data_IF_152238585961
#
_entry.id   IF_152238585961
#
_cell.length_a   1.000
_cell.length_b   1.000
_cell.length_c   1.000
_cell.angle_alpha   90.00
_cell.angle_beta   90.00
_cell.angle_gamma   90.00
#
_symmetry.space_group_name_H-M   'P 1'
#
loop_
_entity.id
_entity.type
_entity.pdbx_description
1 polymer ?
#
# COMPACT_ATOMS: atom_id res chain seq x y z
N UNK A 1 -12.61 -26.24 20.01
CA UNK A 1 -13.11 -27.55 20.36
C UNK A 1 -14.44 -27.91 21.11
N UNK A 2 -15.49 -27.89 19.99
CA UNK A 2 -16.58 -29.04 20.60
C UNK A 2 -16.37 -29.69 21.58
N UNK A 3 -15.91 -29.64 22.79
CA UNK A 3 -15.94 -30.85 24.06
C UNK A 3 -17.50 -31.71 23.98
N UNK A 4 -17.42 -32.54 23.51
CA UNK A 4 -18.33 -33.26 23.68
C UNK A 4 -18.95 -34.20 25.41
N UNK A 5 -19.66 -33.63 25.69
CA UNK A 5 -19.97 -33.82 27.27
C UNK A 5 -20.76 -35.57 27.34
N UNK A 6 -19.92 -36.54 27.93
CA UNK A 6 -20.46 -37.98 27.97
C UNK A 6 -21.96 -37.88 29.12
N UNK A 7 -21.93 -36.47 29.81
CA UNK A 7 -22.75 -36.67 30.80
C UNK A 7 -24.45 -35.99 30.21
N UNK A 8 -25.34 -37.74 29.89
CA UNK A 8 -26.71 -37.49 29.52
C UNK A 8 -27.12 -36.76 31.17
N UNK A 9 -27.54 -35.36 30.47
CA UNK A 9 -28.31 -34.42 31.56
C UNK A 9 -29.65 -35.28 32.25
N UNK A 10 -29.68 -35.95 33.48
CA UNK A 10 -30.55 -36.58 33.97
C UNK A 10 -31.89 -35.89 34.29
N UNK A 11 -32.33 -34.60 33.72
CA UNK A 11 -33.68 -34.12 33.90
C UNK A 11 -33.87 -33.50 32.03
N UNK A 12 -34.70 -34.48 31.33
CA UNK A 12 -35.41 -34.20 30.08
C UNK A 12 -36.08 -32.85 30.25
N UNK A 13 -35.54 -31.73 29.52
CA UNK A 13 -35.82 -30.48 28.92
C UNK A 13 -37.10 -31.00 28.23
N UNK A 14 -38.05 -30.10 28.59
CA UNK A 14 -39.46 -30.20 27.55
C UNK A 14 -39.23 -29.36 26.17
N UNK A 15 -39.76 -29.83 25.00
CA UNK A 15 -39.74 -28.79 23.96
C UNK A 15 -40.17 -27.10 24.56
N UNK A 16 -40.92 -27.52 24.86
CA UNK A 16 -41.71 -26.44 25.20
C UNK A 16 -40.70 -25.26 26.26
N UNK A 17 -39.79 -25.55 27.04
CA UNK A 17 -38.64 -24.86 27.38
C UNK A 17 -37.39 -24.34 26.84
N UNK A 18 -37.75 -24.73 25.55
CA UNK A 18 -36.40 -24.26 24.95
C UNK A 18 -36.06 -22.70 24.30
N UNK A 19 -36.71 -21.92 25.05
CA UNK A 19 -37.28 -20.52 24.40
C UNK A 19 -36.54 -20.28 25.36
N UNK A 20 -36.72 -20.37 27.03
CA UNK A 20 -35.95 -20.36 28.24
C UNK A 20 -34.88 -20.75 28.27
N UNK A 21 -34.27 -21.96 27.61
CA UNK A 21 -33.24 -22.25 27.24
C UNK A 21 -32.10 -21.22 26.74
N UNK A 22 -32.68 -20.57 25.93
CA UNK A 22 -32.11 -20.18 24.87
C UNK A 22 -32.01 -18.66 25.48
N UNK A 23 -32.55 -17.56 25.87
CA UNK A 23 -32.54 -16.71 26.97
C UNK A 23 -31.15 -16.53 27.68
N UNK A 24 -31.90 -17.89 28.50
CA UNK A 24 -30.39 -17.96 29.27
C UNK A 24 -28.84 -18.03 28.93
N UNK A 25 -28.96 -19.18 27.85
CA UNK A 25 -27.51 -19.23 27.03
C UNK A 25 -27.34 -17.54 26.62
N UNK A 26 -28.34 -16.91 25.87
CA UNK A 26 -27.77 -15.41 24.91
C UNK A 26 -27.41 -14.64 26.51
N UNK A 27 -27.80 -14.54 27.53
CA UNK A 27 -27.91 -13.74 28.74
C UNK A 27 -26.32 -14.82 29.11
N UNK A 28 -26.23 -15.53 29.55
CA UNK A 28 -24.74 -15.87 29.49
C UNK A 28 -23.91 -15.71 28.97
N UNK A 29 -24.01 -15.94 27.58
CA UNK A 29 -23.31 -15.38 26.51
C UNK A 29 -22.93 -13.83 26.83
N UNK A 30 -24.28 -12.98 26.54
CA UNK A 30 -23.87 -11.79 26.67
C UNK A 30 -23.05 -11.70 28.30
N UNK A 31 -23.60 -12.06 29.35
CA UNK A 31 -22.50 -11.81 30.69
C UNK A 31 -20.92 -12.69 30.39
N UNK A 32 -21.12 -13.64 29.59
CA UNK A 32 -19.26 -13.93 29.07
C UNK A 32 -18.53 -12.49 28.23
N UNK A 33 -20.03 -12.29 27.10
CA UNK A 33 -19.33 -10.77 26.47
C UNK A 33 -18.74 -9.92 27.27
N UNK A 34 -19.51 -9.38 27.89
CA UNK A 34 -19.37 -8.64 29.00
C UNK A 34 -18.08 -8.45 30.42
N UNK A 35 -17.74 -10.52 30.32
CA UNK A 35 -17.00 -10.63 31.22
C UNK A 35 -15.61 -11.07 30.93
N UNK A 36 -15.70 -10.83 29.22
CA UNK A 36 -14.47 -11.11 29.04
C UNK A 36 -13.92 -9.12 28.28
N UNK A 37 -13.37 -9.24 30.01
CA UNK A 37 -12.33 -8.27 30.75
C UNK A 37 -11.19 -7.80 29.38
N UNK A 38 -11.35 -6.36 29.16
CA UNK A 38 -10.37 -5.87 28.03
C UNK A 38 -9.02 -6.16 28.93
N UNK A 39 -9.13 -6.13 29.99
CA UNK A 39 -7.52 -6.69 30.65
C UNK A 39 -7.12 -8.16 30.79
N UNK A 40 -8.18 -9.01 30.65
CA UNK A 40 -7.86 -10.93 30.62
C UNK A 40 -6.82 -10.88 28.51
N UNK A 41 -8.11 -10.42 27.99
CA UNK A 41 -7.17 -10.16 26.70
C UNK A 41 -6.27 -9.58 26.49
N UNK A 42 -5.56 -8.41 27.00
CA UNK A 42 -4.47 -7.67 27.08
C UNK A 42 -3.57 -8.55 27.71
N UNK A 43 -3.94 -8.77 29.06
CA UNK A 43 -2.82 -9.77 29.72
C UNK A 43 -2.53 -11.32 29.24
N UNK A 44 -3.44 -11.88 28.63
CA UNK A 44 -3.04 -13.42 27.90
C UNK A 44 -2.41 -12.59 26.86
N UNK A 45 -2.65 -11.85 25.64
CA UNK A 45 -1.89 -11.29 24.52
C UNK A 45 -0.83 -10.95 24.96
N UNK A 46 -0.38 -10.21 26.04
CA UNK A 46 1.31 -10.04 26.55
C UNK A 46 1.82 -11.00 27.23
N UNK A 47 1.45 -11.93 27.57
CA UNK A 47 1.98 -13.12 28.14
C UNK A 47 2.37 -14.46 27.02
N UNK A 48 1.44 -14.20 25.88
CA UNK A 48 1.74 -14.86 24.82
C UNK A 48 2.63 -14.40 23.54
N UNK A 49 2.71 -13.28 23.67
CA UNK A 49 4.18 -12.38 22.97
C UNK A 49 5.10 -12.87 24.06
N UNK A 50 5.15 -12.44 25.05
CA UNK A 50 6.48 -12.91 25.97
C UNK A 50 6.78 -14.17 26.32
N UNK A 51 5.77 -15.24 25.84
CA UNK A 51 6.71 -16.62 26.00
C UNK A 51 6.83 -16.93 24.35
N UNK A 52 6.31 -16.63 23.04
CA UNK A 52 6.57 -16.55 21.96
C UNK A 52 7.56 -16.15 21.83
N UNK A 53 8.06 -14.84 22.24
CA UNK A 53 9.47 -14.04 21.65
C UNK A 53 10.67 -14.05 22.58
N UNK A 54 10.33 -15.03 23.77
CA UNK A 54 11.41 -15.15 24.67
C UNK A 54 12.12 -13.85 25.32
N UNK A 55 11.65 -12.71 25.32
CA UNK A 55 11.84 -11.25 25.17
C UNK A 55 10.95 -10.37 27.19
N UNK A 56 12.08 -10.17 27.62
CA UNK A 56 11.33 -9.43 29.22
C UNK A 56 12.00 -8.09 29.06
N UNK A 57 10.18 -7.37 29.34
CA UNK A 57 9.63 -6.07 29.07
C UNK A 57 10.76 -4.92 28.83
N UNK A 58 9.83 -4.79 27.83
CA UNK A 58 9.42 -3.10 27.85
C UNK A 58 9.22 -2.73 25.55
N UNK A 59 9.90 -3.23 25.01
CA UNK A 59 9.69 -2.53 23.95
C UNK A 59 8.61 -2.68 23.01
N UNK A 60 8.11 -3.85 22.86
CA UNK A 60 6.82 -4.28 22.23
C UNK A 60 5.75 -3.33 22.78
N UNK A 61 5.39 -3.82 24.04
CA UNK A 61 4.45 -2.97 25.13
C UNK A 61 4.61 -1.37 24.70
N UNK A 62 5.93 -1.06 24.64
CA UNK A 62 5.74 0.23 24.24
C UNK A 62 5.60 0.58 22.66
N UNK A 63 6.09 -0.21 21.74
CA UNK A 63 5.35 0.08 20.52
C UNK A 63 3.86 -0.13 20.55
N UNK A 64 2.78 -0.62 21.08
CA UNK A 64 1.68 -1.05 21.23
C UNK A 64 0.89 0.19 22.06
N UNK A 65 1.79 0.83 23.10
CA UNK A 65 1.39 1.90 23.91
C UNK A 65 1.67 3.14 23.07
N UNK A 66 2.44 3.29 22.65
CA UNK A 66 3.08 4.79 21.79
C UNK A 66 2.34 4.62 20.58
N UNK A 67 2.78 3.40 19.36
CA UNK A 67 2.26 3.95 18.60
C UNK A 67 1.19 3.38 18.39
N UNK A 68 0.59 2.20 18.49
CA UNK A 68 -0.81 1.46 17.77
C UNK A 68 -1.50 1.92 18.57
N UNK A 69 -2.04 2.03 19.70
CA UNK A 69 -3.13 2.45 20.82
C UNK A 69 -3.66 3.56 20.39
N UNK A 70 -2.87 4.65 20.41
CA UNK A 70 -2.85 5.97 20.00
C UNK A 70 -3.44 6.34 18.61
N UNK A 71 -2.49 5.24 17.97
CA UNK A 71 -3.39 5.23 16.22
C UNK A 71 -4.60 4.50 15.72
N UNK A 72 -5.32 3.95 16.65
CA UNK A 72 -6.75 3.31 16.81
C UNK A 72 -7.10 4.39 16.72
N UNK A 73 -7.54 5.10 17.75
CA UNK A 73 -8.06 6.54 17.82
C UNK A 73 -7.73 7.57 17.05
N UNK A 74 -6.74 7.61 16.09
CA UNK A 74 -6.68 8.39 15.17
C UNK A 74 -7.25 7.90 13.86
N UNK A 75 -7.33 6.51 13.12
CA UNK A 75 -8.20 5.75 12.34
C UNK A 75 -9.84 5.96 12.66
N UNK A 76 -10.06 5.17 13.76
CA UNK A 76 -11.52 5.66 14.20
C UNK A 76 -12.29 7.27 13.69
N UNK A 77 -11.69 8.32 14.23
CA UNK A 77 -11.60 9.64 13.39
C UNK A 77 -11.73 9.82 12.11
N UNK A 78 -10.87 9.13 11.39
CA UNK A 78 -10.66 9.24 10.12
C UNK A 78 -11.54 8.96 9.09
N UNK A 79 -12.30 7.47 9.65
CA UNK A 79 -13.29 6.81 9.47
C UNK A 79 -14.41 7.33 9.41
N UNK A 80 -14.56 7.96 10.91
CA UNK A 80 -15.94 8.87 11.14
C UNK A 80 -16.24 10.09 10.46
N UNK A 81 -15.07 10.37 9.78
CA UNK A 81 -15.10 12.28 9.55
C UNK A 81 -15.90 11.59 7.87
N UNK A 82 -14.53 10.73 7.63
CA UNK A 82 -14.53 10.59 5.79
C UNK A 82 -14.47 11.48 4.65
N UNK A 83 -14.12 11.48 3.67
CA UNK A 83 -13.68 12.10 2.18
C UNK A 83 -15.09 12.60 1.38
N UNK A 84 -15.39 13.71 2.09
CA UNK A 84 -16.69 14.12 0.69
C UNK A 84 -16.55 14.14 -0.68
N UNK A 85 -17.61 13.30 -1.55
CA UNK A 85 -17.83 13.05 -2.64
C UNK A 85 -18.51 14.61 -3.29
N UNK A 86 -18.19 14.96 -4.57
CA UNK A 86 -19.18 15.68 -5.45
C UNK A 86 -19.71 14.53 -6.55
N UNK A 87 -20.85 14.28 -5.58
CA UNK A 87 -22.07 13.92 -6.61
C UNK A 87 -22.32 13.46 -8.07
N UNK A 88 -22.32 14.62 -8.47
CA UNK A 88 -22.41 15.54 -9.75
C UNK A 88 -21.50 14.35 -10.41
N UNK A 89 -20.18 15.08 -10.47
CA UNK A 89 -18.79 14.34 -10.72
C UNK A 89 -19.01 13.22 -10.95
N UNK A 90 -19.61 11.70 -9.57
CA UNK A 90 -19.49 10.79 -9.72
C UNK A 90 -20.90 10.28 -11.01
N UNK A 91 -21.72 10.67 -11.10
CA UNK A 91 -22.60 10.54 -11.81
C UNK A 91 -22.56 10.94 -13.39
N UNK A 92 -21.85 11.97 -13.85
CA UNK A 92 -21.46 12.55 -14.96
C UNK A 92 -19.85 11.28 -15.46
N UNK A 93 -18.97 10.98 -14.27
CA UNK A 93 -17.81 10.04 -14.75
C UNK A 93 -18.45 8.62 -14.90
N UNK A 94 -19.77 7.85 -14.05
CA UNK A 94 -20.39 6.70 -14.25
C UNK A 94 -20.76 6.21 -15.67
N UNK A 95 -21.39 7.43 -16.25
CA UNK A 95 -22.21 7.34 -17.43
C UNK A 95 -21.11 7.57 -18.69
N UNK A 96 -20.11 8.44 -18.40
CA UNK A 96 -18.90 8.32 -19.54
C UNK A 96 -18.30 6.97 -19.59
N UNK A 97 -17.74 6.43 -18.84
CA UNK A 97 -17.54 5.03 -18.45
C UNK A 97 -18.15 3.99 -19.15
N UNK A 98 -19.33 4.24 -19.28
CA UNK A 98 -20.34 3.32 -19.28
C UNK A 98 -20.23 3.83 -21.05
N UNK A 99 -20.40 4.66 -21.37
CA UNK A 99 -20.17 5.21 -22.97
C UNK A 99 -19.35 4.55 -23.58
N UNK A 100 -18.04 4.77 -23.06
CA UNK A 100 -16.53 4.53 -23.38
C UNK A 100 -16.35 2.91 -23.60
N UNK A 101 -16.77 2.28 -22.44
CA UNK A 101 -16.75 0.88 -22.80
C UNK A 101 -17.75 0.00 -23.80
N UNK A 102 -18.86 0.63 -23.95
CA UNK A 102 -19.76 0.42 -25.41
C UNK A 102 -19.16 0.39 -26.48
N UNK A 103 -18.75 1.84 -26.80
CA UNK A 103 -17.94 2.33 -28.00
C UNK A 103 -16.85 1.31 -27.81
N UNK A 104 -16.05 1.44 -27.18
CA UNK A 104 -14.58 0.40 -27.13
C UNK A 104 -14.45 -0.97 -27.80
N UNK A 105 -16.20 -1.34 -27.14
CA UNK A 105 -16.69 -2.86 -27.35
C UNK A 105 -17.25 -3.19 -28.89
N UNK A 106 -18.01 -2.33 -29.25
CA UNK A 106 -18.18 -2.60 -30.70
C UNK A 106 -16.84 -2.15 -31.82
N UNK A 107 -15.94 -1.30 -31.56
CA UNK A 107 -14.78 -1.58 -32.04
C UNK A 107 -14.06 -2.70 -31.87
N UNK A 108 -13.86 -3.42 -30.97
CA UNK A 108 -13.24 -4.54 -30.91
C UNK A 108 -14.30 -5.36 -31.45
N UNK A 109 -15.05 -5.48 -31.39
CA UNK A 109 -15.97 -7.09 -32.06
C UNK A 109 -16.16 -6.61 -33.80
N UNK A 110 -15.78 -5.31 -34.14
CA UNK A 110 -15.60 -4.46 -35.34
C UNK A 110 -14.41 -4.82 -36.35
N UNK A 111 -13.54 -5.01 -35.09
CA UNK A 111 -12.10 -5.49 -35.53
C UNK A 111 -11.64 -6.82 -36.21
N UNK A 112 -12.74 -7.92 -34.57
CA UNK A 112 -12.41 -9.39 -34.67
C UNK A 112 -13.86 -9.98 -35.69
N UNK A 113 -14.74 -9.34 -36.27
CA UNK A 113 -15.33 -9.47 -37.32
C UNK A 113 -16.70 -10.60 -36.54
N UNK A 114 -16.65 -10.09 -35.35
CA UNK A 114 -18.39 -11.14 -34.25
C UNK A 114 -17.73 -10.72 -32.74
N UNK A 115 -19.00 -10.85 -32.27
CA UNK A 115 -19.13 -10.66 -30.73
C UNK A 115 -18.70 -11.74 -29.79
N UNK A 116 -17.94 -11.74 -28.71
CA UNK A 116 -17.36 -12.53 -28.05
C UNK A 116 -17.09 -12.04 -26.85
N UNK A 117 -16.84 -12.40 -25.46
CA UNK A 117 -16.83 -11.97 -24.28
C UNK A 117 -15.45 -11.94 -24.04
N UNK A 118 -15.01 -10.27 -24.37
CA UNK A 118 -14.08 -9.94 -23.97
C UNK A 118 -13.10 -9.90 -22.99
N UNK A 119 -13.92 -10.17 -21.52
CA UNK A 119 -12.91 -10.36 -20.42
C UNK A 119 -13.38 -12.01 -19.88
N UNK A 120 -13.66 -12.64 -20.74
CA UNK A 120 -13.23 -14.61 -20.89
C UNK A 120 -11.74 -14.42 -20.96
N UNK A 121 -10.23 -15.28 -20.24
CA UNK A 121 -9.48 -15.13 -21.17
C UNK A 121 -8.99 -16.03 -21.80
N UNK A 122 -10.12 -17.19 -21.90
CA UNK A 122 -9.89 -18.33 -22.66
C UNK A 122 -10.40 -17.62 -24.42
N UNK A 123 -11.54 -17.08 -24.18
CA UNK A 123 -12.10 -16.67 -25.70
C UNK A 123 -10.90 -15.88 -26.51
N UNK A 124 -10.45 -14.32 -25.37
CA UNK A 124 -9.66 -13.78 -25.76
C UNK A 124 -8.48 -14.64 -26.17
N UNK A 125 -7.98 -15.40 -25.52
CA UNK A 125 -6.73 -16.11 -26.05
C UNK A 125 -6.73 -17.34 -26.95
N UNK A 126 -8.16 -17.14 -27.24
CA UNK A 126 -8.64 -18.08 -28.29
C UNK A 126 -8.49 -17.09 -30.28
N UNK A 127 -9.00 -15.75 -29.64
CA UNK A 127 -8.93 -15.06 -30.79
C UNK A 127 -7.84 -14.30 -31.11
N UNK A 128 -7.07 -14.14 -30.20
CA UNK A 128 -5.52 -13.37 -30.27
C UNK A 128 -4.78 -14.50 -30.87
N UNK A 129 -4.77 -15.93 -30.24
CA UNK A 129 -3.70 -16.87 -31.09
C UNK A 129 -3.90 -17.76 -31.88
N UNK A 130 -5.80 -18.14 -31.96
CA UNK A 130 -5.68 -18.95 -33.27
C UNK A 130 -6.42 -18.59 -33.95
N UNK A 131 -7.22 -17.38 -34.12
CA UNK A 131 -8.04 -16.61 -35.15
C UNK A 131 -7.09 -15.56 -36.04
N UNK A 132 -6.06 -14.73 -34.98
CA UNK A 132 -5.82 -13.81 -35.62
C UNK A 132 -4.36 -13.75 -35.70
N UNK A 133 -3.77 -15.31 -35.23
CA UNK A 133 -2.06 -15.64 -35.17
C UNK A 133 -1.49 -14.84 -34.56
N UNK A 134 -1.77 -13.87 -33.67
CA UNK A 134 -0.61 -13.32 -32.94
C UNK A 134 0.72 -14.24 -32.21
N UNK A 135 1.87 -14.08 -31.91
CA UNK A 135 2.59 -14.59 -31.39
C UNK A 135 2.29 -15.26 -30.13
N UNK A 136 2.20 -16.42 -30.08
CA UNK A 136 2.00 -16.88 -28.70
C UNK A 136 2.90 -17.59 -27.41
N UNK A 137 2.69 -16.64 -26.14
CA UNK A 137 3.82 -16.83 -25.44
C UNK A 137 2.88 -18.85 -24.69
N UNK A 138 4.23 -19.43 -24.48
CA UNK A 138 3.93 -20.91 -23.76
C UNK A 138 2.85 -21.42 -23.05
N UNK A 139 2.31 -20.21 -22.35
CA UNK A 139 0.94 -20.38 -21.96
C UNK A 139 -0.76 -19.96 -22.41
N UNK A 140 -0.36 -18.80 -23.78
CA UNK A 140 -1.35 -18.50 -24.38
C UNK A 140 -1.58 -17.50 -23.24
N UNK A 141 -1.15 -16.61 -22.21
CA UNK A 141 -1.56 -15.70 -21.41
C UNK A 141 -1.75 -13.95 -22.39
N UNK A 142 -3.18 -13.92 -21.88
CA UNK A 142 -3.37 -12.61 -22.01
C UNK A 142 -3.12 -11.37 -21.12
N UNK A 143 -2.39 -11.83 -19.73
CA UNK A 143 -1.69 -10.52 -19.11
C UNK A 143 -1.54 -9.48 -19.75
N UNK A 144 -1.59 -8.21 -19.15
CA UNK A 144 -1.28 -6.76 -19.18
C UNK A 144 0.19 -6.22 -20.03
N UNK A 145 1.29 -7.32 -19.06
CA UNK A 145 2.43 -7.03 -19.50
C UNK A 145 2.72 -8.14 -20.80
N UNK A 146 1.78 -8.97 -20.95
CA UNK A 146 1.92 -9.86 -22.39
C UNK A 146 1.41 -9.25 -23.17
N UNK A 147 0.22 -8.23 -23.21
CA UNK A 147 -0.34 -7.69 -24.46
C UNK A 147 0.60 -6.33 -24.59
N UNK A 148 1.22 -5.40 -23.72
CA UNK A 148 2.17 -4.80 -23.38
C UNK A 148 3.50 -4.90 -24.57
N UNK A 149 3.60 -6.35 -24.62
CA UNK A 149 4.78 -6.30 -25.96
C UNK A 149 4.18 -6.86 -27.04
N UNK A 150 3.16 -7.04 -27.33
CA UNK A 150 2.16 -7.28 -29.14
C UNK A 150 1.85 -5.43 -29.56
N UNK A 151 2.13 -4.40 -28.67
CA UNK A 151 1.83 -3.08 -29.45
C UNK A 151 2.78 -3.46 -30.43
N UNK A 152 1.83 -2.46 -31.83
CA UNK A 152 1.94 -2.37 -33.14
C UNK A 152 2.38 -3.63 -33.41
N UNK A 153 1.75 -4.92 -33.11
CA UNK A 153 1.49 -5.95 -33.91
C UNK A 153 0.30 -5.88 -34.74
N UNK A 154 -1.34 -5.68 -33.72
CA UNK A 154 -2.14 -5.35 -33.97
C UNK A 154 -3.07 -4.22 -33.57
N UNK A 155 -3.90 -3.43 -34.16
CA UNK A 155 -4.82 -3.08 -33.60
C UNK A 155 -5.60 -2.87 -32.39
N UNK A 156 -5.97 -3.72 -32.58
CA UNK A 156 -6.50 -5.10 -31.22
C UNK A 156 -6.33 -4.61 -29.90
N UNK A 157 -5.00 -4.49 -30.12
CA UNK A 157 -4.25 -4.69 -28.89
C UNK A 157 -4.19 -3.38 -27.61
N UNK A 158 -4.08 -2.46 -28.95
CA UNK A 158 -4.52 -1.08 -28.20
C UNK A 158 -6.23 -1.13 -27.46
N UNK A 159 -6.98 -1.42 -28.08
CA UNK A 159 -8.16 -1.26 -27.67
C UNK A 159 -8.58 -2.74 -26.58
N UNK A 160 -7.80 -3.64 -26.38
CA UNK A 160 -8.19 -4.53 -25.58
C UNK A 160 -6.72 -3.89 -24.41
N UNK A 161 -5.99 -3.23 -24.22
CA UNK A 161 -5.34 -2.21 -23.14
C UNK A 161 -6.33 -1.04 -22.26
N UNK A 162 -6.77 -0.77 -23.16
CA UNK A 162 -7.52 0.54 -23.02
C UNK A 162 -9.09 -0.17 -22.53
N UNK A 163 -9.77 -0.96 -23.31
CA UNK A 163 -11.07 -1.57 -22.70
C UNK A 163 -10.93 -1.57 -21.33
N UNK A 164 -9.79 -2.65 -20.82
CA UNK A 164 -9.30 -2.94 -20.02
C UNK A 164 -8.72 -2.16 -18.29
N UNK A 165 -8.38 -1.16 -19.14
CA UNK A 165 -8.19 -0.20 -18.12
C UNK A 165 -9.61 0.67 -17.91
N UNK A 166 -10.38 0.99 -18.60
CA UNK A 166 -11.80 1.32 -18.21
C UNK A 166 -12.68 1.02 -17.54
N UNK A 167 -12.85 -0.67 -17.89
CA UNK A 167 -13.55 -1.55 -17.31
C UNK A 167 -12.93 -1.54 -15.81
N UNK A 168 -11.59 -2.00 -15.54
CA UNK A 168 -11.07 -1.26 -14.01
C UNK A 168 -11.44 -0.47 -13.57
N UNK A 169 -11.29 0.93 -14.27
CA UNK A 169 -12.03 2.02 -13.68
C UNK A 169 -13.63 1.87 -12.91
N UNK A 170 -14.09 1.34 -13.96
CA UNK A 170 -15.55 1.11 -13.46
C UNK A 170 -15.91 0.42 -12.28
N UNK A 171 -15.33 -0.77 -12.10
CA UNK A 171 -15.48 -1.83 -10.71
C UNK A 171 -14.78 -2.09 -10.23
N UNK A 172 -13.38 -1.52 -10.58
CA UNK A 172 -12.94 -1.13 -9.05
C UNK A 172 -12.87 0.15 -7.99
N UNK A 173 -13.30 1.36 -9.09
CA UNK A 173 -13.19 2.83 -8.36
C UNK A 173 -14.54 3.09 -8.16
N UNK A 174 -15.37 3.16 -9.45
CA UNK A 174 -16.30 3.78 -9.77
C UNK A 174 -17.96 3.34 -9.19
N UNK A 175 -18.26 2.18 -9.07
CA UNK A 175 -19.27 0.82 -8.95
C UNK A 175 -18.68 1.35 -7.26
N UNK A 176 -17.65 1.13 -6.93
CA UNK A 176 -17.61 1.10 -5.12
C UNK A 176 -18.03 2.25 -4.77
N UNK A 177 -17.52 3.38 -5.52
CA UNK A 177 -18.23 4.97 -4.71
C UNK A 177 -19.35 4.77 -4.42
N UNK A 178 -20.10 3.67 -5.60
CA UNK A 178 -21.92 4.04 -5.87
C UNK A 178 -22.35 3.23 -4.23
N UNK A 179 -21.66 1.84 -3.84
CA UNK A 179 -22.31 1.20 -3.19
C UNK A 179 -21.68 1.57 -1.96
N UNK A 180 -20.81 2.30 -1.35
CA UNK A 180 -20.15 2.40 -0.18
C UNK A 180 -20.32 4.25 0.38
N UNK A 181 -21.25 5.12 -1.01
CA UNK A 181 -21.49 5.90 -0.34
C UNK A 181 -22.65 6.43 0.91
N UNK A 182 -22.06 7.39 1.81
CA UNK A 182 -22.87 7.48 2.57
C UNK A 182 -24.13 9.02 2.59
N UNK A 183 -25.01 9.14 2.60
CA UNK A 183 -25.69 10.09 2.41
C UNK A 183 -26.25 11.09 3.71
N UNK A 184 -25.57 12.08 3.71
CA UNK A 184 -26.39 13.11 5.02
C UNK A 184 -26.46 14.75 4.67
N UNK A 185 -27.33 14.98 5.35
CA UNK A 185 -27.91 16.27 4.68
C UNK A 185 -27.44 16.58 3.19
N UNK A 186 -27.76 16.13 2.41
CA UNK A 186 -27.92 15.98 0.96
C UNK A 186 -26.46 15.85 0.57
N UNK A 187 -25.20 16.18 1.23
CA UNK A 187 -24.22 15.19 0.98
C UNK A 187 -23.80 13.83 0.70
N UNK A 188 -22.94 13.42 0.02
CA UNK A 188 -22.24 12.21 0.08
C UNK A 188 -20.57 11.85 0.23
N UNK A 189 -20.60 11.04 1.34
CA UNK A 189 -18.92 11.14 1.23
C UNK A 189 -18.73 9.52 1.54
N UNK A 190 -16.95 8.97 1.35
CA UNK A 190 -16.93 7.68 1.48
C UNK A 190 -16.22 7.85 2.82
N UNK A 191 -16.55 6.58 3.70
CA UNK A 191 -16.03 6.02 5.09
C UNK A 191 -15.08 4.99 4.97
N UNK A 192 -13.88 4.71 4.74
CA UNK A 192 -13.22 3.38 4.39
C UNK A 192 -12.92 2.79 6.10
N UNK A 193 -12.62 1.31 5.60
CA UNK A 193 -12.07 0.90 6.81
C UNK A 193 -11.14 0.64 6.74
N UNK A 194 -10.26 1.49 8.04
CA UNK A 194 -8.43 1.19 8.04
C UNK A 194 -8.74 -0.44 8.87
N UNK A 195 -8.21 -1.20 8.03
CA UNK A 195 -7.70 -2.62 9.06
C UNK A 195 -6.24 -2.48 9.54
N UNK A 196 -6.30 -1.81 10.68
CA UNK A 196 -4.72 -1.67 11.35
C UNK A 196 -3.83 -2.67 11.47
N UNK A 197 -4.86 -4.28 12.08
CA UNK A 197 -4.45 -5.55 11.88
C UNK A 197 -5.10 -6.68 10.39
N UNK A 198 -3.40 -6.88 9.84
CA UNK A 198 -3.36 -7.81 8.96
C UNK A 198 -2.49 -8.09 7.62
N UNK A 199 -1.63 -6.83 8.05
CA UNK A 199 -0.96 -7.16 6.80
C UNK A 199 0.51 -7.24 7.33
N UNK A 200 1.49 -8.48 7.17
CA UNK A 200 2.86 -8.18 7.56
C UNK A 200 3.87 -7.36 7.51
N UNK A 201 3.29 -6.43 6.97
CA UNK A 201 5.00 -5.62 6.57
C UNK A 201 4.62 -4.67 7.93
N UNK A 202 3.56 -4.35 8.81
CA UNK A 202 3.35 -3.35 9.64
C UNK A 202 2.08 -2.33 9.19
N UNK A 203 2.14 -1.88 7.90
CA UNK A 203 1.16 -1.02 7.39
C UNK A 203 -0.15 -1.33 7.38
N UNK A 204 -1.08 -0.66 7.61
CA UNK A 204 -2.31 -0.84 7.59
C UNK A 204 -3.21 -0.21 6.36
N UNK A 205 -4.34 -1.28 6.08
CA UNK A 205 -4.81 -1.44 5.05
C UNK A 205 -6.16 -0.76 4.94
N UNK A 206 -7.06 -0.27 3.92
CA UNK A 206 -7.95 0.34 3.28
C UNK A 206 -9.13 -0.53 2.45
N UNK A 207 -10.31 -0.96 3.09
CA UNK A 207 -11.07 -1.76 2.41
C UNK A 207 -12.90 -0.86 2.74
N UNK A 208 -13.75 -1.22 1.76
CA UNK A 208 -15.24 -0.50 1.62
C UNK A 208 -15.09 0.58 1.69
N UNK A 209 -14.59 1.44 0.71
CA UNK A 209 -13.85 1.29 -0.47
C UNK A 209 -12.28 1.03 0.40
N UNK A 210 -11.75 0.44 -1.24
CA UNK A 210 -10.09 0.50 -0.94
C UNK A 210 -9.43 1.88 -1.42
N UNK A 211 -9.38 2.51 -0.33
CA UNK A 211 -8.61 4.43 -0.54
C UNK A 211 -7.05 4.69 -0.71
N UNK A 212 -6.38 3.58 -0.73
CA UNK A 212 -5.23 3.39 -0.90
C UNK A 212 -4.90 3.26 -2.03
N UNK A 213 -5.35 2.74 -2.94
CA UNK A 213 -5.44 2.10 -4.10
C UNK A 213 -5.91 2.94 -5.36
N UNK A 214 -6.13 4.26 -5.13
CA UNK A 214 -6.54 5.25 -5.95
C UNK A 214 -5.81 5.17 -7.52
N UNK A 215 -6.42 5.00 -8.56
CA UNK A 215 -5.62 5.71 -9.82
C UNK A 215 -4.77 6.68 -10.06
N UNK A 216 -3.62 7.02 -10.28
CA UNK A 216 -2.71 7.87 -10.24
C UNK A 216 -2.57 8.69 -11.59
N UNK A 217 -2.45 7.55 -12.78
CA UNK A 217 -2.26 8.04 -14.19
C UNK A 217 -3.42 8.01 -15.36
N UNK A 218 -3.71 8.50 -16.32
CA UNK A 218 -4.81 8.44 -16.51
C UNK A 218 -5.91 9.16 -17.05
N UNK A 219 -6.49 9.86 -17.83
CA UNK A 219 -7.81 10.38 -17.57
C UNK A 219 -8.88 10.24 -16.69
N UNK A 220 -8.80 8.94 -17.07
CA UNK A 220 -9.69 8.48 -16.24
C UNK A 220 -9.48 8.20 -14.35
N UNK A 221 -8.27 7.80 -14.73
CA UNK A 221 -7.84 8.39 -12.83
C UNK A 221 -7.48 9.56 -12.67
N UNK A 222 -7.59 10.73 -13.24
CA UNK A 222 -8.05 12.13 -13.03
C UNK A 222 -9.39 12.44 -12.50
N UNK A 223 -10.41 11.75 -13.19
CA UNK A 223 -11.49 12.36 -13.38
C UNK A 223 -11.78 11.58 -11.69
N UNK A 224 -11.74 10.07 -11.90
CA UNK A 224 -12.19 9.71 -10.60
C UNK A 224 -11.18 10.35 -9.01
N UNK A 225 -10.49 11.12 -9.22
CA UNK A 225 -9.67 11.86 -7.95
C UNK A 225 -10.42 13.12 -8.12
N UNK A 226 -10.95 13.37 -8.83
CA UNK A 226 -12.22 15.09 -9.13
C UNK A 226 -12.84 14.67 -8.34
N UNK A 227 -14.01 13.64 -8.33
CA UNK A 227 -14.92 13.65 -7.83
C UNK A 227 -14.92 13.19 -5.80
N UNK A 228 -13.43 12.92 -5.16
CA UNK A 228 -13.28 13.42 -3.89
C UNK A 228 -12.45 14.90 -3.85
N UNK A 229 -13.65 15.33 -2.96
CA UNK A 229 -13.22 16.93 -2.89
C UNK A 229 -13.46 17.54 -1.27
N UNK A 230 -13.20 18.84 -1.11
CA UNK A 230 -13.03 19.28 -0.07
C UNK A 230 -14.43 20.14 0.39
N UNK A 231 -14.73 19.85 1.78
CA UNK A 231 -16.28 20.28 2.83
C UNK A 231 -16.00 22.13 2.34
N UNK A 232 -16.83 22.36 2.08
CA UNK A 232 -17.09 24.51 1.62
C UNK A 232 -16.39 24.70 3.27
N UNK A 233 -15.54 25.72 2.72
CA UNK A 233 -15.22 26.35 4.03
C UNK A 233 -13.61 26.02 3.88
N UNK A 234 -13.21 24.79 3.93
CA UNK A 234 -11.98 23.85 3.82
C UNK A 234 -11.15 23.85 2.12
N UNK A 235 -9.84 23.15 2.46
CA UNK A 235 -9.22 22.51 1.09
C UNK A 235 -8.47 21.33 1.79
N UNK A 236 -8.14 20.52 0.47
CA UNK A 236 -7.58 19.46 0.69
C UNK A 236 -5.93 19.85 0.97
N UNK A 237 -5.11 19.15 1.52
CA UNK A 237 -3.73 19.62 1.77
C UNK A 237 -3.38 17.77 1.97
N UNK A 238 -1.84 17.80 0.80
CA UNK A 238 -1.41 16.23 0.54
C UNK A 238 0.36 16.46 0.99
N UNK A 239 0.90 16.12 2.16
CA UNK A 239 1.76 15.96 2.60
C UNK A 239 2.70 14.26 2.21
N UNK A 240 3.62 14.38 1.39
CA UNK A 240 4.22 13.11 0.97
C UNK A 240 5.54 13.18 0.93
N UNK A 241 5.83 12.38 1.77
CA UNK A 241 7.53 12.23 2.29
C UNK A 241 8.52 12.07 0.45
N UNK A 242 9.32 12.55 0.48
CA UNK A 242 10.14 12.32 -0.64
C UNK A 242 11.00 11.27 -0.54
N UNK A 243 10.80 9.78 -1.10
CA UNK A 243 11.84 8.89 -1.53
C UNK A 243 11.91 8.15 -0.07
N UNK A 244 11.15 8.16 1.06
CA UNK A 244 11.32 7.55 2.12
C UNK A 244 11.82 6.36 2.62
N UNK A 245 11.66 5.70 1.20
CA UNK A 245 12.43 4.13 1.32
C UNK A 245 13.89 4.51 1.50
N UNK A 246 14.23 5.07 0.57
CA UNK A 246 15.77 5.53 -0.27
C UNK A 246 16.80 5.96 0.99
N UNK A 247 15.77 7.07 2.03
CA UNK A 247 16.30 7.70 3.16
C UNK A 247 16.77 6.50 4.15
N UNK A 248 15.67 5.80 4.56
CA UNK A 248 15.43 4.83 5.62
C UNK A 248 16.39 3.26 5.43
N UNK A 249 16.69 3.33 4.02
CA UNK A 249 17.50 2.10 3.26
C UNK A 249 19.30 3.05 3.46
N UNK A 250 19.14 4.15 3.06
CA UNK A 250 20.74 4.91 3.91
C UNK A 250 21.10 4.65 4.97
N UNK A 251 20.47 5.18 5.67
CA UNK A 251 20.15 4.51 7.49
C UNK A 251 20.93 3.72 8.12
N UNK A 252 19.84 2.65 7.54
CA UNK A 252 19.56 1.43 7.88
C UNK A 252 21.13 0.35 7.54
N UNK A 253 21.37 1.22 6.34
CA UNK A 253 23.10 0.20 5.38
C UNK A 253 23.93 1.31 6.28
N UNK A 254 23.90 2.11 6.57
CA UNK A 254 24.72 3.13 6.52
C UNK A 254 25.97 3.46 5.21
N UNK A 255 25.05 2.97 4.64
CA UNK A 255 26.24 3.33 3.11
C UNK A 255 26.73 4.94 2.87
N UNK A 256 27.47 5.25 2.91
CA UNK A 256 28.46 6.32 3.25
C UNK A 256 28.25 7.00 1.55
N UNK A 257 28.20 6.87 0.80
CA UNK A 257 27.98 6.73 -0.31
C UNK A 257 26.40 7.56 -0.91
N UNK A 258 25.56 6.79 -0.75
CA UNK A 258 23.72 6.78 -0.71
C UNK A 258 23.92 7.99 -0.04
N UNK A 259 24.39 7.77 1.60
CA UNK A 259 23.96 8.94 2.58
C UNK A 259 24.34 10.62 2.23
N UNK A 260 26.04 10.77 1.67
CA UNK A 260 26.61 12.09 1.02
C UNK A 260 25.80 11.95 -0.66
N UNK A 261 24.79 11.14 -1.32
CA UNK A 261 24.06 11.72 -2.41
C UNK A 261 23.23 12.55 -1.87
N UNK A 262 22.26 11.99 -1.02
CA UNK A 262 21.61 12.98 -0.06
C UNK A 262 21.66 14.10 0.48
N UNK A 263 22.94 14.06 1.71
CA UNK A 263 23.36 15.43 2.24
C UNK A 263 23.64 16.14 1.03
N UNK A 264 24.14 15.98 -0.21
CA UNK A 264 24.30 16.61 -1.45
C UNK A 264 23.64 17.36 -2.31
N UNK A 265 22.04 16.92 -1.36
CA UNK A 265 21.15 17.33 -2.66
C UNK A 265 21.00 16.95 -3.90
N UNK A 266 21.97 15.77 -4.36
CA UNK A 266 21.64 14.69 -5.53
C UNK A 266 20.44 14.11 -5.84
N UNK A 267 20.11 14.08 -7.47
CA UNK A 267 19.10 13.00 -7.68
C UNK A 267 19.15 11.68 -7.97
N UNK A 268 18.99 11.04 -6.71
CA UNK A 268 19.48 9.58 -6.42
C UNK A 268 19.17 8.87 -7.32
N UNK A 269 18.02 8.97 -8.24
CA UNK A 269 18.34 8.04 -9.55
C UNK A 269 18.77 8.76 -10.34
N UNK A 270 19.43 9.48 -11.00
CA UNK A 270 20.42 9.97 -11.83
C UNK A 270 21.85 9.61 -11.20
N UNK A 271 22.05 10.13 -9.81
CA UNK A 271 23.22 9.03 -9.38
C UNK A 271 23.49 7.86 -9.25
N UNK A 272 22.42 6.99 -9.06
CA UNK A 272 22.59 5.27 -9.45
C UNK A 272 22.71 5.38 -10.71
N UNK A 273 22.06 6.01 -12.07
CA UNK A 273 22.08 5.73 -13.18
C UNK A 273 23.57 6.36 -14.00
N UNK A 274 24.23 7.08 -13.31
CA UNK A 274 25.50 7.05 -13.89
C UNK A 274 26.23 6.35 -13.11
N UNK A 275 26.34 5.87 -11.94
CA UNK A 275 27.57 4.46 -11.70
C UNK A 275 26.85 3.19 -12.33
N UNK A 276 26.02 3.64 -12.90
CA UNK A 276 25.22 2.04 -13.18
C UNK A 276 26.08 1.96 -14.23
N UNK A 277 25.58 2.87 -15.63
CA UNK A 277 25.75 3.24 -17.31
C UNK A 277 27.39 3.50 -17.09
N UNK A 278 28.06 3.77 -15.81
CA UNK A 278 29.70 4.42 -15.67
C UNK A 278 29.31 5.96 -16.87
N UNK A 279 28.85 6.60 -16.59
CA UNK A 279 28.37 7.67 -17.23
C UNK A 279 28.91 9.12 -16.14
N UNK A 280 29.21 10.33 -16.61
CA UNK A 280 29.22 11.47 -15.34
C UNK A 280 27.59 11.92 -15.35
N UNK A 281 27.25 12.07 -13.95
CA UNK A 281 25.86 12.70 -13.79
C UNK A 281 25.33 13.56 -14.33
N UNK A 282 26.18 14.91 -15.10
CA UNK A 282 25.39 15.57 -15.54
C UNK A 282 25.00 15.00 -17.00
N UNK A 283 25.41 13.85 -17.59
CA UNK A 283 25.11 13.75 -19.25
C UNK A 283 24.10 12.69 -18.87
N UNK A 284 23.15 12.24 -17.98
CA UNK A 284 21.89 11.38 -17.70
C UNK A 284 21.09 12.17 -17.90
N UNK A 285 20.25 11.34 -18.84
CA UNK A 285 19.11 11.58 -19.82
C UNK A 285 17.85 11.46 -18.65
N UNK A 286 16.67 12.19 -19.30
CA UNK A 286 15.44 11.11 -17.97
C UNK A 286 15.55 9.74 -18.37
N UNK A 287 15.30 9.37 -19.73
CA UNK A 287 15.37 8.29 -20.01
C UNK A 287 16.37 6.70 -18.86
N UNK A 288 17.45 7.40 -18.56
CA UNK A 288 18.37 6.68 -18.07
C UNK A 288 18.43 7.25 -16.59
N UNK A 289 18.12 8.17 -16.19
CA UNK A 289 17.41 8.50 -14.80
C UNK A 289 16.48 7.48 -14.74
N UNK A 290 15.71 7.27 -15.40
CA UNK A 290 14.28 6.47 -15.24
C UNK A 290 15.14 4.95 -15.00
N UNK A 291 16.05 4.31 -15.49
CA UNK A 291 17.04 3.28 -15.11
C UNK A 291 17.41 3.15 -13.77
N UNK A 292 18.21 4.23 -13.43
CA UNK A 292 18.42 4.37 -11.98
C UNK A 292 17.45 3.87 -11.20
N UNK A 293 16.15 4.72 -11.57
CA UNK A 293 15.02 4.70 -10.38
C UNK A 293 14.42 3.22 -10.52
N UNK A 294 14.68 2.33 -11.66
CA UNK A 294 13.92 0.97 -11.56
C UNK A 294 14.90 0.09 -10.73
N UNK A 295 16.66 0.47 -11.27
CA UNK A 295 17.52 -0.47 -10.12
C UNK A 295 17.58 0.13 -8.66
N UNK A 296 17.14 1.38 -8.26
CA UNK A 296 17.47 1.93 -6.88
C UNK A 296 15.91 1.09 -6.37
N UNK A 297 14.88 1.03 -6.93
CA UNK A 297 13.91 0.18 -6.05
C UNK A 297 13.95 -1.39 -6.41
N UNK A 298 14.96 -1.98 -7.75
CA UNK A 298 14.81 -3.22 -7.75
C UNK A 298 15.42 -3.79 -6.45
N UNK A 299 16.83 -2.69 -6.14
CA UNK A 299 18.43 -3.25 -5.12
C UNK A 299 17.08 -3.82 -3.91
N UNK A 300 16.57 -2.15 -3.77
CA UNK A 300 15.63 -2.57 -2.06
C UNK A 300 15.24 -3.31 -2.01
N UNK A 301 14.08 -3.66 -3.06
CA UNK A 301 13.42 -4.99 -3.14
C UNK A 301 13.88 -6.67 -2.98
N UNK A 302 15.23 -6.65 -3.14
CA UNK A 302 15.74 -7.57 -2.93
C UNK A 302 15.96 -8.43 -4.45
N UNK A 303 15.67 -7.66 -5.64
CA UNK A 303 15.48 -8.33 -6.71
C UNK A 303 16.89 -9.01 -7.07
N UNK A 304 16.14 -10.21 -8.39
CA UNK A 304 17.39 -10.79 -8.99
C UNK A 304 17.55 -10.02 -10.26
N UNK A 305 18.65 -10.74 -10.81
CA UNK A 305 19.13 -10.29 -12.03
C UNK A 305 17.81 -10.18 -13.00
N UNK A 306 16.97 -11.84 -13.04
CA UNK A 306 16.34 -12.00 -13.88
C UNK A 306 14.79 -11.21 -13.42
N UNK A 307 14.22 -10.65 -12.42
CA UNK A 307 13.38 -9.48 -12.13
C UNK A 307 13.76 -8.34 -12.87
N UNK A 308 15.12 -7.96 -12.10
CA UNK A 308 15.13 -6.83 -12.86
C UNK A 308 15.24 -6.34 -14.78
N UNK A 309 16.24 -7.76 -15.58
CA UNK A 309 15.86 -7.94 -16.31
C UNK A 309 14.44 -7.62 -17.52
N UNK A 310 13.65 -8.32 -16.51
CA UNK A 310 12.32 -8.09 -16.86
C UNK A 310 11.77 -6.76 -16.75
N UNK A 311 11.55 -5.87 -16.03
CA UNK A 311 11.66 -4.88 -15.29
C UNK A 311 12.14 -3.59 -16.48
N UNK A 312 13.46 -3.91 -16.64
CA UNK A 312 14.21 -2.63 -17.87
C UNK A 312 14.10 -2.98 -19.27
N UNK A 313 13.41 -4.61 -19.33
CA UNK A 313 13.31 -5.04 -20.97
C UNK A 313 14.62 -5.11 -21.47
N UNK A 314 15.50 -5.57 -20.74
CA UNK A 314 17.07 -5.80 -21.05
C UNK A 314 17.38 -7.27 -21.45
N UNK A 315 19.08 -8.01 -21.33
CA UNK A 315 19.13 -9.20 -21.38
C UNK A 315 19.40 -9.47 -20.19
N UNK A 316 19.70 -10.58 -19.81
CA UNK A 316 19.86 -11.13 -18.09
C UNK A 316 21.30 -10.53 -17.81
N UNK A 317 22.35 -10.44 -18.66
CA UNK A 317 23.86 -10.35 -18.36
C UNK A 317 23.82 -9.05 -18.42
N UNK A 318 23.20 -8.02 -18.80
CA UNK A 318 23.41 -6.96 -18.55
C UNK A 318 22.59 -6.47 -17.61
N UNK A 319 21.76 -7.00 -17.09
CA UNK A 319 20.96 -6.95 -15.75
C UNK A 319 21.85 -7.35 -14.36
N UNK A 320 22.75 -8.04 -14.86
CA UNK A 320 23.93 -8.21 -13.50
C UNK A 320 24.93 -7.86 -13.00
N UNK A 321 25.41 -6.93 -14.64
CA UNK A 321 26.05 -5.99 -14.97
C UNK A 321 26.00 -5.10 -14.21
N UNK A 322 24.59 -4.54 -14.30
CA UNK A 322 23.67 -3.64 -13.34
C UNK A 322 23.35 -4.32 -12.06
N UNK A 323 23.35 -4.60 -11.34
CA UNK A 323 23.74 -4.90 -10.07
C UNK A 323 25.02 -5.40 -9.45
N UNK A 324 26.13 -6.13 -10.12
CA UNK A 324 26.88 -5.78 -9.78
C UNK A 324 27.53 -4.07 -9.55
N UNK A 325 27.59 -3.49 -10.67
CA UNK A 325 27.72 -2.57 -10.44
C UNK A 325 27.14 -1.47 -9.38
N UNK A 326 25.71 -1.55 -8.63
CA UNK A 326 25.48 -1.24 -8.25
C UNK A 326 26.31 -1.61 -6.27
N UNK A 327 26.12 -2.82 -5.94
CA UNK A 327 26.46 -3.10 -5.05
C UNK A 327 28.74 -2.93 -4.79
N UNK A 328 28.97 -2.44 -5.62
CA UNK A 328 30.46 -2.20 -5.58
C UNK A 328 30.69 -0.30 -5.58
N UNK A 329 29.08 0.04 -5.61
CA UNK A 329 29.58 1.31 -5.30
C UNK A 329 28.57 1.81 -3.66
N UNK A 330 27.84 0.96 -3.86
CA UNK A 330 26.65 1.21 -2.67
C UNK A 330 26.87 -0.28 -1.93
N UNK A 331 28.50 -0.29 -1.21
CA UNK A 331 28.69 -1.11 -0.07
C UNK A 331 28.23 -1.77 0.46
N UNK A 332 27.63 -0.40 1.48
CA UNK A 332 27.10 -0.62 2.59
C UNK A 332 25.66 -1.37 2.34
N UNK A 333 25.00 -0.77 1.56
CA UNK A 333 23.58 -1.74 1.12
C UNK A 333 23.70 -3.21 0.61
N UNK A 334 25.11 -3.68 -0.29
CA UNK A 334 25.29 -5.19 -0.07
C UNK A 334 25.59 -5.82 1.42
N UNK A 335 26.07 -5.00 2.61
CA UNK A 335 26.59 -5.70 3.21
C UNK A 335 25.23 -5.71 4.50
N UNK A 336 24.54 -4.81 4.75
CA UNK A 336 23.01 -5.01 5.38
C UNK A 336 22.12 -5.94 4.48
N UNK A 337 22.22 -6.15 3.41
CA UNK A 337 21.56 -7.46 2.65
C UNK A 337 22.02 -8.64 3.05
N UNK A 338 22.95 -8.68 3.24
CA UNK A 338 23.72 -10.25 3.95
C UNK A 338 23.82 -10.33 5.53
N UNK A 339 23.90 -8.88 6.03
CA UNK A 339 23.53 -9.05 7.87
C UNK A 339 22.35 -9.30 7.83
N UNK A 340 21.44 -9.01 7.44
CA UNK A 340 19.63 -9.58 7.57
C UNK A 340 19.43 -10.62 6.85
N UNK A 341 19.20 -11.71 5.71
CA UNK A 341 19.68 -12.29 5.40
C UNK A 341 20.35 -13.46 6.46
N UNK A 342 21.07 -13.13 6.81
CA UNK A 342 21.47 -14.17 7.58
C UNK A 342 21.13 -14.18 9.25
N UNK A 343 20.95 -12.73 9.30
CA UNK A 343 19.75 -12.53 10.72
C UNK A 343 18.45 -13.38 10.54
N UNK A 344 17.76 -13.09 9.69
CA UNK A 344 16.09 -13.91 9.10
C UNK A 344 16.58 -15.21 9.35
N UNK A 345 18.20 -16.21 9.19
CA UNK A 345 18.53 -17.19 9.07
C UNK A 345 18.53 -17.44 10.47
N UNK A 346 19.06 -17.16 11.24
CA UNK A 346 19.77 -17.54 12.07
C UNK A 346 18.17 -17.30 13.40
N UNK A 347 17.73 -16.16 13.54
CA UNK A 347 16.76 -15.71 14.31
C UNK A 347 15.09 -16.18 13.99
N UNK A 348 15.16 -16.43 12.42
CA UNK A 348 13.94 -16.67 12.01
C UNK A 348 13.01 -15.68 11.86
N UNK A 349 13.12 -14.26 11.86
CA UNK A 349 12.57 -13.27 12.21
C UNK A 349 13.59 -11.89 11.86
N UNK A 350 12.79 -11.13 11.50
CA UNK A 350 13.56 -9.67 11.01
C UNK A 350 12.34 -8.40 11.76
N UNK A 351 13.13 -7.70 11.63
CA UNK A 351 12.57 -6.38 13.10
C UNK A 351 12.62 -5.15 12.11
N UNK A 352 11.92 -3.98 12.21
CA UNK A 352 11.92 -2.77 11.92
C UNK A 352 13.03 -1.92 12.63
N UNK A 353 13.51 -0.39 12.78
CA UNK A 353 13.93 0.55 13.70
C UNK A 353 13.22 0.75 14.45
N UNK A 354 11.78 0.31 15.11
CA UNK A 354 10.95 0.45 16.10
C UNK A 354 10.61 -0.82 16.45
N UNK A 355 11.12 -1.91 16.00
CA UNK A 355 11.04 -3.64 16.18
C UNK A 355 9.49 -4.29 16.03
N UNK A 356 9.07 -3.36 15.58
CA UNK A 356 7.82 -4.49 14.94
C UNK A 356 8.36 -5.66 14.13
N UNK A 357 8.06 -6.96 14.44
CA UNK A 357 8.87 -8.26 14.02
C UNK A 357 8.24 -9.16 13.22
N UNK A 358 8.84 -9.63 12.20
CA UNK A 358 8.16 -10.03 11.02
C UNK A 358 8.84 -11.63 11.04
N UNK A 359 8.22 -12.95 11.20
CA UNK A 359 8.51 -13.97 11.01
C UNK A 359 9.13 -14.53 9.63
N UNK A 360 10.06 -15.07 8.96
CA UNK A 360 10.48 -15.22 8.43
C UNK A 360 10.09 -16.71 8.24
N UNK A 361 9.30 -17.27 7.64
CA UNK A 361 9.19 -18.32 8.23
C UNK A 361 10.07 -19.93 6.94
N UNK A 362 10.43 -19.38 5.99
CA UNK A 362 10.61 -20.09 4.29
C UNK A 362 12.12 -20.04 4.28
N UNK A 363 12.86 -19.42 5.27
CA UNK A 363 14.06 -18.85 4.99
C UNK A 363 15.25 -19.89 4.83
N UNK A 364 14.89 -21.23 5.93
CA UNK A 364 15.31 -22.26 5.74
C UNK A 364 14.91 -23.71 5.65
N UNK A 365 14.08 -23.49 4.11
CA UNK A 365 13.66 -24.10 3.71
C UNK A 365 14.42 -24.89 2.32
N UNK A 366 14.58 -26.32 2.51
CA UNK A 366 15.35 -26.59 1.24
C UNK A 366 14.63 -26.44 -0.29
N UNK A 367 13.29 -25.98 -0.25
CA UNK A 367 13.13 -25.33 -1.24
C UNK A 367 13.51 -24.09 -1.99
N UNK A 368 14.19 -24.19 -2.55
CA UNK A 368 15.33 -22.71 -3.13
C UNK A 368 14.58 -21.49 -3.42
N UNK A 369 13.16 -21.81 -3.94
CA UNK A 369 12.56 -20.42 -4.38
C UNK A 369 11.57 -20.02 -3.37
N UNK A 370 11.18 -20.87 -2.55
CA UNK A 370 10.53 -20.35 -1.25
C UNK A 370 11.36 -19.73 -0.70
N UNK A 371 12.95 -20.18 -0.37
CA UNK A 371 13.58 -19.34 0.48
C UNK A 371 14.07 -18.41 -0.22
N UNK A 372 14.25 -18.29 -1.41
CA UNK A 372 14.81 -17.10 -2.45
C UNK A 372 13.70 -16.22 -1.99
N UNK A 373 12.51 -16.20 -1.83
CA UNK A 373 11.43 -15.52 -2.01
C UNK A 373 11.46 -14.66 -0.85
N UNK A 374 11.77 -15.44 0.68
CA UNK A 374 12.02 -15.64 2.32
C UNK A 374 13.27 -14.75 2.25
N UNK A 375 14.34 -15.21 1.60
CA UNK A 375 15.53 -13.84 1.50
C UNK A 375 14.75 -12.40 1.23
N UNK A 376 14.21 -12.19 0.45
CA UNK A 376 13.43 -10.76 0.10
C UNK A 376 12.78 -10.33 0.63
N UNK A 377 11.95 -10.80 1.66
CA UNK A 377 10.90 -10.87 2.44
C UNK A 377 12.09 -10.08 3.61
N UNK A 378 12.77 -11.05 4.03
CA UNK A 378 13.95 -10.59 4.66
C UNK A 378 14.48 -8.92 4.92
N UNK A 379 14.77 -8.96 3.15
CA UNK A 379 15.13 -7.35 3.11
C UNK A 379 14.40 -6.38 2.99
N UNK A 380 13.26 -6.43 2.75
CA UNK A 380 12.45 -5.67 2.45
C UNK A 380 11.37 -5.13 3.54
N UNK A 381 11.39 -6.11 4.76
CA UNK A 381 10.24 -5.99 5.58
C UNK A 381 10.82 -5.03 6.82
N UNK A 382 11.99 -4.52 6.95
CA UNK A 382 12.84 -3.79 7.55
C UNK A 382 12.34 -2.80 7.47
N UNK A 383 13.05 -2.46 5.68
CA UNK A 383 12.68 -1.24 5.22
C UNK A 383 10.96 -0.46 5.32
N UNK A 384 10.07 -1.07 4.99
CA UNK A 384 9.02 -0.67 4.25
C UNK A 384 8.05 -1.03 5.87
N UNK A 385 8.60 -2.21 6.26
CA UNK A 385 7.78 -1.81 8.07
C UNK A 385 8.12 -0.78 9.15
N UNK A 386 9.75 -0.59 9.17
CA UNK A 386 10.37 1.14 9.35
C UNK A 386 9.46 2.72 8.80
N UNK A 387 8.94 2.41 7.80
CA UNK A 387 8.48 3.40 6.70
C UNK A 387 7.23 3.63 7.47
N UNK A 388 5.94 2.07 7.42
CA UNK A 388 4.87 2.31 8.46
C UNK A 388 4.77 2.93 9.83
N UNK A 389 5.84 2.41 10.52
CA UNK A 389 6.10 2.75 11.61
C UNK A 389 6.51 4.07 11.95
N UNK A 390 7.10 4.42 11.17
CA UNK A 390 7.43 6.15 11.24
C UNK A 390 6.16 6.69 10.75
N UNK A 391 5.42 6.61 10.07
CA UNK A 391 3.98 7.06 9.56
C UNK A 391 3.15 6.70 10.61
N UNK A 392 3.01 6.27 11.30
CA UNK A 392 2.29 6.14 12.41
C UNK A 392 2.22 6.55 13.63
N UNK A 393 3.73 6.83 13.33
CA UNK A 393 4.03 7.70 14.79
C UNK A 393 3.80 9.27 14.55
N UNK A 394 4.44 9.80 13.23
CA UNK A 394 3.69 11.20 12.65
C UNK A 394 2.39 11.73 12.65
N UNK A 395 1.49 10.57 11.96
CA UNK A 395 0.22 10.50 12.15
C UNK A 395 -0.48 11.07 13.95
N UNK A 396 0.12 10.41 14.88
CA UNK A 396 0.32 10.06 16.26
C UNK A 396 -0.13 11.34 16.79
N UNK A 397 1.25 12.21 16.21
CA UNK A 397 2.16 13.55 16.87
C UNK A 397 0.90 14.84 16.00
N UNK A 398 0.79 14.62 14.53
CA UNK A 398 0.06 15.65 13.85
C UNK A 398 -1.44 15.17 14.54
N UNK A 399 -2.16 14.11 14.98
CA UNK A 399 -3.55 14.41 15.05
C UNK A 399 -3.17 15.37 16.66
N UNK A 400 -2.18 14.72 17.74
CA UNK A 400 -2.10 15.65 18.84
C UNK A 400 -1.85 16.91 18.90
N UNK A 401 -1.14 17.52 17.92
CA UNK A 401 -1.12 19.10 17.60
C UNK A 401 -2.87 19.45 16.87
N UNK A 402 -3.63 18.97 16.10
CA UNK A 402 -4.54 19.19 15.65
C UNK A 402 -5.57 19.32 16.98
N UNK A 403 -5.60 18.50 18.04
CA UNK A 403 -6.35 17.88 18.88
C UNK A 403 -6.54 20.01 20.08
N UNK A 404 -5.05 19.70 19.66
CA UNK A 404 -4.55 21.04 20.89
C UNK A 404 -4.79 22.42 20.24
N UNK A 405 -4.86 22.50 18.97
CA UNK A 405 -4.58 24.19 18.29
C UNK A 405 -5.50 23.94 16.79
N UNK A 406 -5.74 23.42 16.54
CA UNK A 406 -6.90 23.03 15.39
C UNK A 406 -7.84 22.51 15.29
N UNK A 407 -8.72 22.03 16.86
CA UNK A 407 -9.92 21.56 16.85
C UNK A 407 -10.75 22.16 15.88
N UNK A 408 -11.51 20.82 15.16
CA UNK A 408 -13.10 21.61 14.23
C UNK A 408 -12.19 22.23 13.21
N UNK A 409 -11.05 22.55 12.74
CA UNK A 409 -10.04 23.50 12.01
C UNK A 409 -9.48 22.69 11.07
N UNK A 410 -8.96 21.25 11.27
CA UNK A 410 -8.14 20.36 10.75
C UNK A 410 -8.49 18.95 10.96
N UNK A 411 -8.42 18.03 9.87
CA UNK A 411 -8.59 16.96 9.69
C UNK A 411 -7.85 15.90 9.30
N UNK A 412 -7.32 14.85 9.86
CA UNK A 412 -6.78 13.58 8.61
C UNK A 412 -8.17 13.47 8.15
N UNK A 413 -7.93 12.80 6.94
CA UNK A 413 -8.59 12.10 6.11
C UNK A 413 -8.15 10.72 5.86
N UNK A 414 -7.29 10.80 4.80
CA UNK A 414 -6.62 9.60 4.23
C UNK A 414 -4.98 9.38 4.65
N UNK A 415 -4.49 8.08 4.51
CA UNK A 415 -3.24 7.94 4.41
C UNK A 415 -3.01 6.61 3.16
N UNK A 416 -2.12 6.99 2.17
CA UNK A 416 -1.81 6.63 1.05
C UNK A 416 -0.53 6.50 0.75
N UNK A 417 0.38 5.17 1.22
CA UNK A 417 1.79 4.77 1.60
C UNK A 417 2.13 5.63 1.96
N UNK A 418 3.22 6.71 1.14
CA UNK A 418 4.30 7.82 2.24
C UNK A 418 3.38 9.41 2.51
N UNK A 419 2.01 9.25 1.48
CA UNK A 419 1.42 10.68 1.45
C UNK A 419 0.18 10.86 3.05
N UNK A 420 -0.11 11.51 3.82
CA UNK A 420 -0.85 11.91 4.35
C UNK A 420 -1.50 13.33 4.05
N UNK A 421 -3.33 12.62 3.80
CA UNK A 421 -3.71 13.42 3.20
C UNK A 421 -5.53 13.81 4.31
N UNK A 422 -5.03 15.65 4.21
CA UNK A 422 -5.47 16.30 5.06
C UNK A 422 -7.42 16.99 4.51
N UNK A 423 -7.57 17.24 5.33
CA UNK A 423 -9.22 18.79 5.00
C UNK A 423 -8.73 19.85 6.29
N UNK A 424 -8.64 20.94 5.65
CA UNK A 424 -7.61 22.29 6.69
C UNK A 424 -8.85 22.92 6.42
N UNK A 425 -9.07 24.20 6.95
CA UNK A 425 -9.90 25.22 6.78
C UNK A 425 -9.32 26.33 5.60
N UNK A 426 -9.86 26.91 4.87
CA UNK A 426 -9.04 27.90 4.60
C UNK A 426 -8.00 28.75 4.64
N UNK A 427 -8.34 29.37 5.81
CA UNK A 427 -7.91 30.54 6.04
C UNK A 427 -6.63 29.50 7.21
N UNK A 428 -6.16 28.48 7.51
CA UNK A 428 -5.51 28.55 8.24
C UNK A 428 -4.45 27.21 7.29
N UNK A 429 -4.64 26.59 6.11
CA UNK A 429 -4.13 25.56 5.15
C UNK A 429 -2.32 25.94 5.55
N UNK A 430 -1.68 27.48 4.84
CA UNK A 430 -0.70 27.43 5.00
C UNK A 430 0.18 27.28 6.47
N UNK A 431 -0.18 28.09 7.32
CA UNK A 431 0.23 27.69 9.04
C UNK A 431 -0.20 25.94 9.17
N UNK A 432 -0.94 25.61 9.19
CA UNK A 432 -1.36 24.59 9.33
C UNK A 432 -0.33 23.46 8.46
N UNK A 433 -0.14 23.90 7.18
CA UNK A 433 1.05 23.58 6.57
C UNK A 433 2.57 22.61 7.06
N UNK A 434 2.91 23.95 7.04
CA UNK A 434 4.07 24.34 8.03
C UNK A 434 4.41 23.76 8.88
N UNK A 435 3.43 23.60 10.12
CA UNK A 435 4.07 23.03 11.23
C UNK A 435 3.27 20.99 11.20
N UNK A 436 2.74 21.09 10.36
CA UNK A 436 2.87 19.48 9.90
C UNK A 436 4.01 19.24 9.54
N UNK A 437 4.84 19.83 8.35
CA UNK A 437 6.04 19.70 7.49
C UNK A 437 7.53 19.84 8.87
N UNK A 438 7.13 20.80 9.93
CA UNK A 438 7.98 20.49 10.57
C UNK A 438 7.63 19.59 11.55
N UNK A 439 6.65 18.35 11.65
CA UNK A 439 6.37 17.31 12.81
C UNK A 439 6.89 16.33 11.93
N UNK A 440 6.85 16.45 10.34
CA UNK A 440 7.15 14.89 9.56
C UNK A 440 8.71 15.12 9.43
N UNK A 441 9.18 16.31 9.38
CA UNK A 441 10.97 16.42 9.31
C UNK A 441 11.78 15.88 10.22
N UNK A 442 10.78 15.93 11.87
CA UNK A 442 11.30 16.30 13.19
C UNK A 442 11.15 15.16 14.02
N UNK A 443 10.11 14.54 14.02
CA UNK A 443 8.98 12.99 14.33
C UNK A 443 10.61 11.95 14.62
N UNK A 444 10.83 11.95 13.47
CA UNK A 444 12.54 10.80 13.48
C UNK A 444 13.49 11.26 13.27
N UNK A 445 14.29 10.82 13.38
CA UNK A 445 15.75 11.46 13.24
C UNK A 445 16.98 10.44 12.32
N UNK A 446 16.73 10.54 11.33
CA UNK A 446 17.23 9.58 10.42
C UNK A 446 18.98 10.36 10.23
N UNK A 447 20.34 9.85 9.69
CA UNK A 447 21.35 10.51 8.98
C UNK A 447 21.18 11.27 8.19
N UNK A 448 19.76 10.57 7.29
CA UNK A 448 19.77 11.58 5.89
C UNK A 448 18.58 11.92 6.49
N UNK A 449 18.06 13.52 6.38
CA UNK A 449 17.32 13.79 6.84
C UNK A 449 16.10 14.16 5.80
N UNK A 450 15.23 13.35 6.09
CA UNK A 450 13.49 13.57 5.17
C UNK A 450 13.42 14.73 4.66
N UNK A 451 12.49 14.93 3.77
CA UNK A 451 12.00 16.07 2.74
C UNK A 451 10.91 15.72 2.40
N UNK A 452 9.65 16.60 2.58
CA UNK A 452 8.15 16.78 2.37
C UNK A 452 8.04 17.03 1.02
N UNK A 453 7.02 17.09 -0.09
CA UNK A 453 6.30 17.27 -0.67
C UNK A 453 5.03 18.44 -0.45
N UNK A 454 4.64 19.27 -0.30
CA UNK A 454 3.63 19.73 -0.32
C UNK A 454 2.35 20.26 -1.01
N UNK A 455 1.21 19.77 -1.22
CA UNK A 455 -0.05 20.29 -2.06
C UNK A 455 -1.46 20.58 -1.64
N UNK A 456 -2.05 21.62 -2.43
CA UNK A 456 -2.83 22.01 -1.82
C UNK A 456 -4.52 21.92 -2.86
N UNK A 457 -5.26 21.54 -2.51
CA UNK A 457 -6.28 21.42 -3.84
C UNK A 457 -7.82 21.79 -3.17
N UNK A 458 -8.78 21.73 -3.79
CA UNK A 458 -9.82 21.30 -3.65
C UNK A 458 -10.95 20.14 -4.19
N UNK A 459 -9.88 19.25 -4.76
CA UNK A 459 -9.69 18.13 -4.80
C UNK A 459 -8.81 16.95 -4.91
N UNK A 460 -9.22 15.66 -4.57
CA UNK A 460 -7.88 14.93 -4.91
C UNK A 460 -7.19 14.87 -5.74
N UNK A 461 -7.17 15.62 -6.91
CA UNK A 461 -6.81 15.67 -8.58
C UNK A 461 -5.59 16.57 -8.92
N UNK A 462 -5.97 17.83 -8.02
CA UNK A 462 -5.46 18.87 -7.44
C UNK A 462 -3.80 18.80 -6.83
N UNK A 463 -4.05 17.39 -6.14
CA UNK A 463 -2.81 17.34 -5.01
C UNK A 463 -2.03 16.56 -5.90
N UNK A 464 -1.05 16.54 -6.15
CA UNK A 464 0.60 15.95 -6.93
C UNK A 464 1.39 14.83 -6.03
#
# INVERSE_FOLDING_TARGET
AFYYSNKILEEKLSPMQSSEVIDVLDDTHLAQLSKLDSLELYEYTKKSIERFLDISEDYLLNVLREIELPLSIVLSHMESRGIQLDWEKVQILSKDIEKEIESTTEEIYSIVGHEFNINSPKQLSDILFNELKLPKSAKGSTKESVLRKMLGMHPLIEHLLYFREISKIKSTYVEPLYSNSVKKGGKYSIHTDFKQTGTSSGRFSSINPNMQNLPLEGVWAKRVRECFVARRGFKLLGMDYSQMELRIMADISNDKLLIQDFLNGRDIHSATAARVLNKKLTDITHRERSIGKTVNFGMIFGQTAFGLSSLLGIDRDTAKEYISAYFNNYSGIENYMRSIEYEAFEKGYVQTMFGTTRNITGIRSKNRRLQAASAREAINMPIQGSEADIMKLVMRNIYSLIQDKYSKKAYILLQIHDEIVFEVNEKLVEEFSTEVERLMLESVQLEVPFEVHKSIGNSLSDLK
#
